data_IF_317270805206
#
_entry.id   IF_317270805206
#
_cell.length_a   1.000
_cell.length_b   1.000
_cell.length_c   1.000
_cell.angle_alpha   90.00
_cell.angle_beta   90.00
_cell.angle_gamma   90.00
#
_symmetry.space_group_name_H-M   'P 1'
#
loop_
_entity.id
_entity.type
_entity.pdbx_description
1 polymer ?
#
# COMPACT_ATOMS: atom_id res chain seq x y z
N UNK A 1 -31.26 45.47 28.40
CA UNK A 1 -32.29 44.18 28.80
C UNK A 1 -32.43 44.14 26.79
N UNK A 2 -32.43 42.57 26.49
CA UNK A 2 -31.97 41.36 27.21
C UNK A 2 -31.49 40.43 25.89
N UNK A 3 -30.76 39.89 26.24
CA UNK A 3 -29.72 38.52 25.63
C UNK A 3 -30.35 37.41 24.58
N UNK A 4 -30.48 37.20 23.64
CA UNK A 4 -30.58 35.79 22.92
C UNK A 4 -29.61 34.85 23.42
N UNK A 5 -30.49 34.08 24.37
CA UNK A 5 -29.61 32.90 24.94
C UNK A 5 -29.08 31.83 23.63
N UNK A 6 -27.92 31.46 23.50
CA UNK A 6 -27.12 30.32 22.77
C UNK A 6 -27.03 28.82 22.89
N UNK A 7 -28.64 28.53 22.94
CA UNK A 7 -28.86 27.49 23.35
C UNK A 7 -27.57 26.23 22.59
N UNK A 8 -26.51 25.90 23.08
CA UNK A 8 -25.39 24.84 22.27
C UNK A 8 -26.39 23.67 22.84
N UNK A 9 -26.46 23.18 21.40
CA UNK A 9 -27.32 21.76 21.46
C UNK A 9 -26.09 20.72 21.21
N UNK A 10 -25.28 20.41 22.53
CA UNK A 10 -23.94 19.32 22.68
C UNK A 10 -25.41 18.16 21.92
N UNK A 11 -24.86 17.82 21.27
CA UNK A 11 -25.88 16.49 20.67
C UNK A 11 -24.53 15.76 20.51
N UNK A 12 -24.52 14.93 21.33
CA UNK A 12 -23.27 13.78 21.89
C UNK A 12 -22.90 12.84 20.82
N UNK A 13 -21.78 13.30 20.08
CA UNK A 13 -20.77 12.06 19.60
C UNK A 13 -20.89 10.93 19.66
N UNK A 14 -21.38 10.35 21.17
CA UNK A 14 -21.43 8.97 21.87
C UNK A 14 -22.45 8.42 21.60
N UNK A 15 -23.26 8.73 20.96
CA UNK A 15 -24.80 7.96 20.79
C UNK A 15 -24.91 7.40 19.50
N UNK A 16 -24.03 6.95 18.56
CA UNK A 16 -23.95 6.51 17.11
C UNK A 16 -23.49 5.21 17.05
N UNK A 17 -22.85 4.77 18.18
CA UNK A 17 -22.24 3.36 18.04
C UNK A 17 -22.37 2.06 19.23
N UNK A 18 -24.01 2.52 19.06
CA UNK A 18 -25.01 0.85 19.67
C UNK A 18 -25.92 0.27 19.10
N UNK A 19 -25.41 0.08 17.91
CA UNK A 19 -25.98 -1.06 17.04
C UNK A 19 -25.84 -1.67 16.17
N UNK A 20 -24.98 -2.72 16.33
CA UNK A 20 -24.76 -4.29 15.81
C UNK A 20 -24.96 -5.22 16.44
N UNK A 21 -25.78 -5.99 16.44
CA UNK A 21 -26.37 -7.36 16.72
C UNK A 21 -25.13 -8.42 16.46
N UNK A 22 -25.18 -9.32 17.30
CA UNK A 22 -24.40 -10.49 17.26
C UNK A 22 -24.93 -11.21 16.57
N UNK A 23 -23.72 -11.68 15.60
CA UNK A 23 -24.62 -13.25 14.84
C UNK A 23 -22.90 -14.39 15.37
N UNK A 24 -23.41 -15.39 15.63
CA UNK A 24 -22.05 -16.21 15.96
C UNK A 24 -22.52 -16.76 14.46
N UNK A 25 -20.82 -16.59 13.80
CA UNK A 25 -20.54 -17.50 12.40
C UNK A 25 -20.13 -18.90 12.86
N UNK A 26 -20.48 -19.96 12.24
CA UNK A 26 -19.97 -21.00 13.28
C UNK A 26 -18.94 -21.33 11.83
N UNK A 27 -17.22 -21.43 12.94
CA UNK A 27 -16.59 -21.60 12.08
C UNK A 27 -16.03 -23.33 11.31
N UNK A 28 -16.38 -23.16 10.20
CA UNK A 28 -15.79 -24.69 9.27
C UNK A 28 -14.65 -24.33 9.30
N UNK A 29 -13.67 -25.19 10.15
CA UNK A 29 -12.21 -25.56 9.61
C UNK A 29 -12.64 -26.58 8.80
N UNK A 30 -12.42 -26.01 7.31
CA UNK A 30 -12.13 -26.45 6.67
C UNK A 30 -10.58 -26.84 6.01
N UNK A 31 -10.18 -28.22 6.44
CA UNK A 31 -8.53 -28.52 5.50
C UNK A 31 -8.74 -28.97 3.93
N UNK A 32 -8.57 -27.72 3.46
CA UNK A 32 -8.72 -27.92 2.24
C UNK A 32 -7.35 -27.93 1.25
N UNK A 33 -6.23 -29.34 1.69
CA UNK A 33 -5.56 -29.44 0.86
C UNK A 33 -5.85 -30.22 -0.21
N UNK A 34 -5.56 -29.38 -1.47
CA UNK A 34 -5.72 -29.92 -3.08
C UNK A 34 -4.85 -28.76 -3.46
N UNK A 35 -4.18 -29.23 -4.28
CA UNK A 35 -3.08 -29.24 -5.07
C UNK A 35 -3.44 -28.47 -6.71
N UNK A 36 -4.52 -27.61 -6.60
CA UNK A 36 -4.83 -26.49 -7.98
C UNK A 36 -3.22 -25.94 -8.39
N UNK A 37 -2.92 -26.13 -9.47
CA UNK A 37 -1.98 -25.15 -10.41
C UNK A 37 -2.14 -24.02 -9.20
N UNK A 38 -0.82 -23.92 -8.71
CA UNK A 38 -0.93 -22.88 -7.96
C UNK A 38 -1.33 -20.69 -8.63
N UNK A 39 -2.40 -20.65 -8.24
CA UNK A 39 -2.67 -19.35 -8.56
C UNK A 39 -1.09 -18.26 -8.27
N UNK A 40 -1.00 -17.58 -9.01
CA UNK A 40 0.37 -16.38 -8.65
C UNK A 40 -0.07 -15.80 -7.31
N UNK A 41 0.37 -15.70 -6.13
CA UNK A 41 0.04 -14.83 -5.20
C UNK A 41 -0.41 -13.32 -5.23
N UNK A 42 -1.58 -12.87 -4.88
CA UNK A 42 -2.14 -11.74 -5.30
C UNK A 42 -1.66 -10.50 -5.10
N UNK A 43 -0.40 -10.19 -3.99
CA UNK A 43 0.26 -9.45 -3.60
C UNK A 43 1.51 -9.35 -4.34
N UNK A 44 2.18 -10.72 -5.58
CA UNK A 44 3.01 -10.40 -6.65
C UNK A 44 3.30 -9.22 -7.08
N UNK A 45 2.00 -8.92 -8.13
CA UNK A 45 1.64 -7.79 -8.63
C UNK A 45 2.18 -6.41 -7.64
N UNK A 46 1.92 -6.29 -6.70
CA UNK A 46 1.98 -5.23 -5.45
C UNK A 46 3.42 -4.99 -5.56
N UNK A 47 3.93 -6.06 -5.02
CA UNK A 47 5.11 -6.08 -4.89
C UNK A 47 6.19 -5.54 -5.70
N UNK A 48 6.08 -6.42 -7.28
CA UNK A 48 6.79 -6.31 -8.25
C UNK A 48 6.59 -4.37 -8.59
N UNK A 49 5.38 -3.76 -8.27
CA UNK A 49 5.22 -2.62 -8.22
C UNK A 49 5.99 -1.63 -7.36
N UNK A 50 6.23 -1.60 -6.25
CA UNK A 50 6.73 -1.08 -5.27
C UNK A 50 7.92 -1.25 -5.71
N UNK A 51 9.15 -2.22 -5.89
CA UNK A 51 9.95 -2.60 -6.34
C UNK A 51 10.80 -1.71 -7.63
N UNK A 52 9.85 -1.42 -8.73
CA UNK A 52 9.76 -0.74 -9.79
C UNK A 52 9.60 0.85 -9.30
N UNK A 53 8.68 1.23 -8.51
CA UNK A 53 8.38 2.27 -8.22
C UNK A 53 9.81 2.74 -7.35
N UNK A 54 10.46 2.45 -6.41
CA UNK A 54 11.15 2.62 -5.97
C UNK A 54 12.78 2.96 -6.69
N UNK A 55 12.79 1.67 -7.61
CA UNK A 55 13.51 2.15 -8.57
C UNK A 55 13.83 3.23 -9.65
N UNK A 56 12.01 3.62 -9.98
CA UNK A 56 11.88 5.14 -10.81
C UNK A 56 12.67 6.38 -9.46
N UNK A 57 12.11 6.26 -8.54
CA UNK A 57 12.27 7.35 -7.30
C UNK A 57 13.67 7.49 -7.43
N UNK A 58 14.31 6.62 -7.37
CA UNK A 58 16.25 6.34 -7.15
C UNK A 58 16.79 6.95 -8.22
N UNK A 59 16.11 6.90 -9.69
CA UNK A 59 16.44 7.37 -10.65
C UNK A 59 16.07 8.69 -10.76
N UNK A 60 14.88 9.48 -10.31
CA UNK A 60 14.28 10.85 -10.50
C UNK A 60 15.58 11.62 -9.66
N UNK A 61 15.84 10.98 -8.42
CA UNK A 61 16.74 11.27 -7.40
C UNK A 61 17.99 11.61 -7.69
N UNK A 62 18.69 10.95 -8.57
CA UNK A 62 19.72 11.10 -9.25
C UNK A 62 19.81 12.10 -10.04
N UNK A 63 18.60 12.16 -11.06
CA UNK A 63 18.91 12.94 -12.16
C UNK A 63 18.48 14.06 -12.41
N UNK A 64 17.29 14.45 -11.18
CA UNK A 64 16.60 15.86 -10.60
C UNK A 64 16.98 16.38 -9.06
N UNK A 65 17.84 17.21 -9.07
CA UNK A 65 18.45 17.39 -7.79
C UNK A 65 17.73 18.25 -7.08
N UNK A 66 16.89 19.46 -7.53
CA UNK A 66 15.41 19.78 -6.79
C UNK A 66 14.37 18.84 -6.79
N UNK A 67 14.56 17.26 -7.22
CA UNK A 67 13.20 16.30 -6.20
C UNK A 67 14.28 15.65 -5.67
N UNK A 68 15.59 15.46 -5.72
CA UNK A 68 16.28 14.77 -4.56
C UNK A 68 15.57 14.13 -3.47
N UNK A 69 15.56 14.97 -2.43
CA UNK A 69 15.04 14.35 -1.23
C UNK A 69 13.93 13.92 -1.51
N UNK A 70 12.69 14.31 -1.79
CA UNK A 70 11.54 13.98 -1.60
C UNK A 70 11.31 12.51 -2.62
N UNK A 71 12.26 12.66 -4.03
CA UNK A 71 12.08 10.98 -4.42
C UNK A 71 13.10 10.01 -3.65
N UNK A 72 14.02 10.41 -2.90
CA UNK A 72 14.08 9.64 -2.02
C UNK A 72 13.58 8.96 -0.75
N UNK A 73 13.19 9.86 -0.45
CA UNK A 73 11.62 9.14 0.67
C UNK A 73 11.11 8.30 0.16
N UNK A 74 10.52 8.78 -1.37
CA UNK A 74 9.38 7.68 -1.35
C UNK A 74 10.69 6.05 -2.37
N UNK A 75 11.72 6.66 -2.64
CA UNK A 75 12.28 5.24 -2.69
C UNK A 75 12.20 4.36 -1.63
N UNK A 76 12.83 4.89 -0.31
CA UNK A 76 12.45 4.45 0.82
C UNK A 76 11.28 3.87 1.06
N UNK A 77 10.65 4.26 1.11
CA UNK A 77 8.73 4.10 1.54
C UNK A 77 8.69 2.88 0.40
N UNK A 78 8.91 3.03 -0.26
CA UNK A 78 8.31 1.34 -1.87
C UNK A 78 9.52 0.76 -1.45
N UNK A 79 10.38 0.97 -1.31
CA UNK A 79 11.55 -0.38 -1.04
C UNK A 79 11.11 -0.97 0.60
N UNK A 80 10.19 -0.24 1.78
CA UNK A 80 10.21 -0.91 3.10
C UNK A 80 8.45 -1.84 2.26
N UNK A 81 7.68 -1.36 1.98
CA UNK A 81 6.37 -1.95 1.26
C UNK A 81 7.15 -2.70 0.52
N UNK A 82 8.24 -2.85 -0.29
CA UNK A 82 8.18 -4.15 -1.06
C UNK A 82 8.54 -4.91 -0.54
N UNK A 83 9.66 -4.76 0.51
CA UNK A 83 10.16 -6.44 1.95
C UNK A 83 8.74 -6.54 2.72
N UNK A 84 7.96 -5.88 3.10
CA UNK A 84 6.92 -6.10 3.77
C UNK A 84 6.11 -7.04 2.89
N UNK A 85 5.74 -6.97 1.78
CA UNK A 85 5.17 -7.60 0.83
C UNK A 85 5.67 -8.93 0.59
N UNK A 86 7.04 -8.60 0.22
CA UNK A 86 7.97 -10.01 0.41
C UNK A 86 7.86 -11.21 1.41
N UNK A 87 8.29 -10.47 2.20
CA UNK A 87 8.00 -11.00 3.56
C UNK A 87 6.66 -12.11 3.60
N UNK A 88 5.21 -11.05 3.38
CA UNK A 88 4.33 -11.92 3.54
C UNK A 88 3.93 -13.05 2.34
N UNK A 89 4.76 -12.94 1.00
CA UNK A 89 4.45 -13.56 0.67
C UNK A 89 5.00 -14.91 0.65
N UNK A 90 6.66 -14.91 1.38
CA UNK A 90 7.03 -15.94 1.91
C UNK A 90 6.61 -16.69 3.03
N UNK A 91 5.94 -16.17 3.87
CA UNK A 91 5.11 -16.59 5.10
C UNK A 91 4.16 -17.26 4.58
N UNK A 92 3.31 -17.40 3.50
CA UNK A 92 2.60 -18.15 2.94
C UNK A 92 2.82 -19.16 1.91
N UNK A 93 4.50 -18.69 1.52
CA UNK A 93 4.56 -19.77 0.21
C UNK A 93 6.31 -19.95 0.95
N UNK A 94 6.66 -20.89 2.08
CA UNK A 94 8.26 -21.08 2.32
C UNK A 94 9.08 -21.41 0.86
N UNK A 95 9.99 -21.34 1.51
CA UNK A 95 11.00 -21.55 -0.05
C UNK A 95 12.18 -21.50 0.79
N UNK A 96 12.90 -22.41 0.05
CA UNK A 96 14.45 -22.45 0.65
C UNK A 96 15.68 -21.22 0.71
N UNK A 97 16.04 -21.06 1.73
CA UNK A 97 16.66 -19.72 2.15
C UNK A 97 18.02 -19.61 1.19
N UNK A 98 18.10 -20.68 0.14
CA UNK A 98 19.40 -20.51 -0.72
C UNK A 98 18.57 -20.22 -2.80
N UNK A 99 17.11 -20.24 -2.22
CA UNK A 99 16.32 -19.85 -3.62
C UNK A 99 16.57 -18.10 -3.70
N UNK A 100 16.24 -18.32 -5.27
CA UNK A 100 16.36 -16.50 -5.25
C UNK A 100 15.32 -16.01 -4.72
N UNK A 101 14.82 -14.76 -4.14
CA UNK A 101 13.74 -13.95 -3.61
C UNK A 101 12.91 -14.15 -4.27
N UNK A 102 10.91 -14.36 -4.03
CA UNK A 102 9.81 -14.88 -4.38
C UNK A 102 9.45 -13.97 -5.56
N UNK A 103 9.32 -12.24 -5.01
CA UNK A 103 9.39 -10.94 -6.04
C UNK A 103 11.00 -10.69 -6.64
N UNK A 104 11.08 -10.88 -7.58
CA UNK A 104 12.64 -10.65 -7.91
C UNK A 104 13.14 -9.23 -8.15
N UNK A 105 13.98 -8.49 -8.03
CA UNK A 105 14.68 -7.13 -7.88
C UNK A 105 14.41 -6.36 -9.36
N UNK A 106 13.44 -5.31 -9.43
CA UNK A 106 13.29 -4.21 -10.14
C UNK A 106 15.00 -4.30 -11.32
N UNK A 107 14.58 -4.41 -12.72
CA UNK A 107 15.59 -3.68 -13.05
C UNK A 107 15.84 -2.21 -12.95
N UNK A 108 17.32 -1.81 -13.34
CA UNK A 108 17.03 -0.18 -13.59
C UNK A 108 16.79 0.21 -14.19
N UNK A 109 15.87 1.74 -13.73
CA UNK A 109 15.31 2.59 -14.34
C UNK A 109 15.97 3.76 -14.70
N UNK A 110 15.21 4.74 -15.91
CA UNK A 110 15.98 5.67 -16.48
C UNK A 110 14.83 7.37 -15.70
N UNK A 111 15.29 8.28 -15.19
CA UNK A 111 14.19 9.29 -14.85
C UNK A 111 13.83 9.97 -15.97
N UNK A 112 12.78 10.30 -15.69
CA UNK A 112 11.88 11.06 -17.38
C UNK A 112 13.05 12.55 -17.29
N UNK A 113 12.66 12.70 -18.88
CA UNK A 113 13.84 13.81 -19.04
C UNK A 113 13.70 15.55 -18.73
N UNK A 114 12.60 15.60 -18.27
CA UNK A 114 12.40 16.91 -17.41
C UNK A 114 12.06 16.81 -15.99
N UNK A 115 12.24 17.71 -14.99
CA UNK A 115 11.97 17.48 -13.59
C UNK A 115 10.18 17.49 -13.54
N UNK A 116 9.54 18.09 -14.55
CA UNK A 116 8.30 18.15 -14.93
C UNK A 116 7.62 16.47 -14.85
N UNK A 117 8.09 16.31 -16.12
CA UNK A 117 8.32 14.83 -16.24
C UNK A 117 8.15 13.54 -14.75
N UNK A 118 9.40 13.96 -14.53
CA UNK A 118 9.37 12.85 -13.48
C UNK A 118 8.67 13.05 -12.32
N UNK A 119 7.74 14.08 -11.73
CA UNK A 119 7.56 14.68 -10.54
C UNK A 119 5.87 13.86 -11.16
N UNK A 120 5.52 14.27 -12.34
CA UNK A 120 4.50 13.31 -12.72
C UNK A 120 4.30 12.05 -12.98
N UNK A 121 5.44 11.39 -13.31
CA UNK A 121 5.74 10.01 -13.23
C UNK A 121 5.52 9.32 -11.74
N UNK A 122 6.52 10.19 -10.93
CA UNK A 122 6.06 9.54 -9.28
C UNK A 122 4.62 9.67 -9.00
N UNK A 123 3.73 10.88 -9.04
CA UNK A 123 2.18 10.93 -9.18
C UNK A 123 1.82 9.97 -9.53
N UNK A 124 1.96 9.26 -10.78
CA UNK A 124 1.19 8.46 -11.69
C UNK A 124 1.66 7.02 -11.10
N UNK A 125 2.85 6.34 -10.52
CA UNK A 125 3.32 5.57 -10.13
C UNK A 125 2.88 5.34 -8.51
N UNK A 126 2.66 6.44 -7.83
CA UNK A 126 2.05 6.48 -6.47
C UNK A 126 0.32 6.63 -6.37
N UNK A 127 -0.44 6.88 -7.29
CA UNK A 127 -1.84 6.91 -8.05
C UNK A 127 -2.19 5.25 -7.58
N UNK A 128 -1.26 5.01 -8.81
CA UNK A 128 -1.37 3.06 -9.69
C UNK A 128 -1.59 2.38 -8.31
N UNK A 129 -0.09 2.96 -7.80
CA UNK A 129 0.03 1.88 -6.12
C UNK A 129 -0.86 2.10 -5.48
N UNK A 130 -1.11 3.56 -4.77
CA UNK A 130 -2.47 3.50 -4.25
C UNK A 130 -3.77 2.08 -4.53
N UNK A 131 -4.46 2.97 -5.46
CA UNK A 131 -5.72 2.45 -6.22
C UNK A 131 -5.38 0.49 -6.31
N UNK A 132 -4.21 0.08 -6.77
CA UNK A 132 -4.18 -1.10 -6.38
C UNK A 132 -4.25 -1.95 -5.37
N UNK A 133 -3.40 -1.15 -4.51
CA UNK A 133 -3.39 -1.67 -2.95
C UNK A 133 -5.00 -1.51 -2.31
N UNK A 134 -5.77 -0.54 -2.19
CA UNK A 134 -6.87 -0.17 -2.00
C UNK A 134 -7.89 -1.18 -2.48
N UNK A 135 -8.28 -1.81 -3.90
CA UNK A 135 -8.78 -2.43 -4.86
C UNK A 135 -8.47 -4.42 -4.64
N UNK A 136 -7.33 -4.41 -3.60
CA UNK A 136 -7.25 -5.78 -3.21
C UNK A 136 -7.96 -6.34 -1.44
N UNK A 137 -7.78 -4.91 -1.13
CA UNK A 137 -8.77 -5.43 0.23
C UNK A 137 -9.39 -6.11 0.19
N UNK A 138 -10.27 -5.84 -0.23
CA UNK A 138 -11.77 -6.80 0.15
C UNK A 138 -11.83 -8.53 -0.42
N UNK A 139 -10.90 -8.45 -0.96
CA UNK A 139 -10.29 -9.77 -1.74
C UNK A 139 -9.02 -10.57 -0.68
N UNK A 140 -8.92 -9.89 0.35
CA UNK A 140 -7.81 -10.75 0.85
C UNK A 140 -8.18 -10.68 2.34
N UNK A 141 -7.52 -12.07 2.93
CA UNK A 141 -7.32 -12.17 4.75
C UNK A 141 -7.28 -10.91 5.39
N UNK A 142 -7.60 -10.87 6.25
CA UNK A 142 -7.73 -9.56 7.43
C UNK A 142 -6.05 -9.43 7.45
N UNK A 143 -5.41 -10.30 7.85
CA UNK A 143 -4.12 -9.56 8.29
C UNK A 143 -3.14 -8.54 6.81
N UNK A 144 -3.54 -9.68 5.29
CA UNK A 144 -2.79 -9.22 4.41
C UNK A 144 -3.70 -7.79 4.06
N UNK A 145 -5.22 -7.50 4.19
CA UNK A 145 -6.17 -6.45 4.12
C UNK A 145 -5.70 -4.98 4.91
N UNK A 146 -5.44 -5.76 6.09
CA UNK A 146 -4.86 -4.55 6.69
C UNK A 146 -2.88 -4.23 6.25
N UNK A 147 -2.31 -4.86 5.79
CA UNK A 147 -1.27 -4.87 4.73
C UNK A 147 -0.94 -3.69 4.11
N UNK A 148 -2.34 -4.36 3.28
CA UNK A 148 -2.24 -3.59 1.71
C UNK A 148 -3.09 -2.30 2.20
N UNK A 149 -4.06 -2.16 2.86
CA UNK A 149 -4.71 -0.88 3.42
C UNK A 149 -3.78 -0.04 3.59
N UNK A 150 -2.89 -0.16 4.83
CA UNK A 150 -1.86 0.53 4.81
C UNK A 150 -0.82 0.89 3.86
N UNK A 151 -0.78 0.23 2.90
CA UNK A 151 0.60 0.90 2.05
C UNK A 151 -0.22 2.00 0.67
N UNK A 152 -1.30 1.39 0.96
CA UNK A 152 -2.94 2.44 0.30
C UNK A 152 -2.54 3.64 0.60
N UNK A 153 -2.59 3.85 2.20
CA UNK A 153 -2.45 5.02 3.23
C UNK A 153 -1.20 5.78 2.78
N UNK A 154 -0.34 4.90 2.86
CA UNK A 154 1.53 5.50 2.58
C UNK A 154 1.66 6.23 1.72
N UNK A 155 0.82 5.22 0.08
CA UNK A 155 1.02 6.17 -1.23
C UNK A 155 0.36 7.53 -1.33
N UNK A 156 -1.03 7.68 -0.84
CA UNK A 156 -1.47 8.64 -0.70
C UNK A 156 -1.24 9.74 0.11
N UNK A 157 -0.23 9.32 1.64
CA UNK A 157 -0.05 10.28 1.90
C UNK A 157 1.53 11.29 1.82
N UNK A 158 2.02 9.84 0.16
CA UNK A 158 3.58 10.82 -0.36
C UNK A 158 2.82 11.39 -1.59
N UNK A 159 1.89 11.26 -2.12
CA UNK A 159 1.20 11.97 -3.06
C UNK A 159 1.16 13.33 -2.82
N UNK A 160 0.80 13.42 -1.23
CA UNK A 160 0.74 15.39 -0.68
C UNK A 160 1.88 15.75 -0.35
N UNK A 161 3.34 15.24 -0.34
CA UNK A 161 4.95 15.75 -0.59
C UNK A 161 4.77 15.71 -1.77
N UNK A 162 4.77 15.51 -2.41
CA UNK A 162 4.82 15.73 -4.16
C UNK A 162 3.54 16.99 -4.73
N UNK A 163 2.79 17.51 -3.84
CA UNK A 163 2.47 18.81 -4.09
C UNK A 163 2.56 19.93 -4.20
#
# INVERSE_FOLDING_TARGET
MESPSRARSALGRRSVLRLIAATPVVAALGTACSSAPDEPDQLLALANAAKSDARLAEAVARSHAKLADVANEIATARNTHAGALQQEIDRLNPRDPEDPPSVPDAPPQQAPGSASAASQALVEALNSARDQAAGLVPALPDYRAGLVGSISASCASLLEVLR
#
